data_IF_168409604392
#
_entry.id   IF_168409604392
#
_cell.length_a   1.000
_cell.length_b   1.000
_cell.length_c   1.000
_cell.angle_alpha   90.00
_cell.angle_beta   90.00
_cell.angle_gamma   90.00
#
_symmetry.space_group_name_H-M   'P 1'
#
loop_
_entity.id
_entity.type
_entity.pdbx_description
1 polymer ?
#
# COMPACT_ATOMS: atom_id res chain seq x y z
N UNK A 1 10.08 13.66 -2.91
CA UNK A 1 8.87 13.24 -2.75
C UNK A 1 8.45 12.08 -3.33
N UNK A 2 7.93 11.10 -2.67
CA UNK A 2 7.36 10.12 -4.28
C UNK A 2 5.70 10.39 -3.86
N UNK A 3 5.55 10.51 -4.91
CA UNK A 3 4.15 10.76 -5.05
C UNK A 3 3.55 9.73 -5.66
N UNK A 4 2.08 8.98 -5.65
CA UNK A 4 1.35 8.27 -6.23
C UNK A 4 0.82 8.60 -7.46
N UNK A 5 0.45 7.47 -8.63
CA UNK A 5 0.00 7.90 -9.58
C UNK A 5 -1.43 7.89 -9.54
N UNK A 6 -1.96 8.87 -9.69
CA UNK A 6 -3.45 9.16 -9.74
C UNK A 6 -3.91 9.64 -10.53
N UNK A 7 -5.08 8.92 -11.67
CA UNK A 7 -5.68 7.91 -11.47
C UNK A 7 -4.43 6.07 -11.22
N UNK A 8 -4.62 5.93 -10.64
CA UNK A 8 -3.03 4.45 -10.89
C UNK A 8 -3.53 3.91 -12.26
N UNK A 9 -2.73 3.66 -13.26
CA UNK A 9 -2.93 2.74 -14.48
C UNK A 9 -3.34 1.31 -14.19
N UNK A 10 -3.56 0.46 -15.46
CA UNK A 10 -3.97 -0.38 -15.16
C UNK A 10 -2.94 -1.80 -14.72
N UNK A 11 -1.45 -1.32 -15.11
CA UNK A 11 -0.85 -2.12 -14.49
C UNK A 11 -0.05 -2.15 -12.93
N UNK A 12 -0.01 -0.59 -12.47
CA UNK A 12 0.00 -0.67 -11.44
C UNK A 12 -0.65 -0.81 -10.09
N UNK A 13 -2.61 -0.99 -10.67
CA UNK A 13 -3.57 -1.17 -9.86
C UNK A 13 -3.84 -3.07 -10.30
N UNK A 14 -3.33 -3.59 -10.64
CA UNK A 14 -3.24 -4.58 -11.21
C UNK A 14 -2.03 -5.38 -9.64
N UNK A 15 -0.52 -4.57 -10.35
CA UNK A 15 0.16 -5.27 -9.33
C UNK A 15 -0.33 -4.69 -7.70
N UNK A 16 -0.73 -4.11 -7.54
CA UNK A 16 -1.43 -3.44 -6.23
C UNK A 16 -2.60 -4.96 -5.89
N UNK A 17 -3.55 -4.85 -6.69
CA UNK A 17 -4.46 -5.95 -5.99
C UNK A 17 -3.40 -7.20 -5.73
N UNK A 18 -2.52 -7.91 -6.79
CA UNK A 18 -1.87 -9.02 -6.22
C UNK A 18 -1.32 -8.72 -4.64
N UNK A 19 -0.40 -8.01 -4.76
CA UNK A 19 0.07 -7.47 -3.84
C UNK A 19 -0.96 -7.33 -2.18
N UNK A 20 -1.81 -7.11 -2.51
CA UNK A 20 -2.74 -7.21 -1.46
C UNK A 20 -3.46 -8.63 -0.82
N UNK A 21 -3.55 -8.88 -2.06
CA UNK A 21 -4.51 -10.50 -2.33
C UNK A 21 -3.34 -11.68 -1.73
N UNK A 22 -2.15 -11.51 -2.04
CA UNK A 22 -0.85 -12.76 -1.40
C UNK A 22 -0.63 -12.10 0.08
N UNK A 23 -1.05 -11.20 0.47
CA UNK A 23 -1.13 -10.53 1.69
C UNK A 23 -2.35 -10.89 3.02
N UNK A 24 -3.27 -11.32 2.32
CA UNK A 24 -4.82 -11.34 2.94
C UNK A 24 -5.76 -10.72 2.94
N UNK A 25 -5.46 -9.68 1.91
CA UNK A 25 -6.47 -8.51 1.85
C UNK A 25 -7.02 -8.43 0.71
N UNK A 26 -8.23 -8.72 0.81
CA UNK A 26 -9.00 -9.38 -0.46
C UNK A 26 -10.67 -8.34 -0.80
N UNK A 27 -10.88 -7.61 0.00
CA UNK A 27 -11.21 -6.56 -0.07
C UNK A 27 -10.99 -5.18 -0.45
N UNK A 28 -11.28 -4.82 -1.75
CA UNK A 28 -11.10 -3.84 -2.31
C UNK A 28 -12.14 -2.70 -1.94
N UNK A 29 -11.92 -1.55 -1.15
CA UNK A 29 -12.39 -0.46 -0.40
C UNK A 29 -12.80 0.83 -1.28
N UNK A 30 -11.92 0.76 -2.10
CA UNK A 30 -12.23 1.96 -3.05
C UNK A 30 -10.83 2.71 -3.64
N UNK A 31 -10.44 4.26 -4.18
CA UNK A 31 -9.19 4.59 -4.41
C UNK A 31 -9.44 5.90 -3.94
N UNK A 32 -8.28 6.46 -2.91
CA UNK A 32 -8.00 7.89 -2.80
C UNK A 32 -7.03 8.40 -2.90
N UNK A 33 -6.76 9.86 -3.89
CA UNK A 33 -5.33 10.09 -4.50
C UNK A 33 -4.54 9.39 -4.49
N UNK A 34 -5.19 8.09 -5.64
CA UNK A 34 -3.99 7.20 -5.98
C UNK A 34 -3.88 5.96 -5.29
N UNK A 35 -4.10 6.06 -3.70
CA UNK A 35 -4.00 4.83 -3.11
C UNK A 35 -5.13 4.43 -2.99
N UNK A 36 -5.18 2.55 -3.26
CA UNK A 36 -6.06 1.74 -2.97
C UNK A 36 -6.27 0.94 -1.57
N UNK A 37 -7.53 1.39 -0.96
CA UNK A 37 -7.64 0.66 0.24
C UNK A 37 -7.90 -0.81 0.45
N UNK A 38 -7.44 -1.39 0.93
CA UNK A 38 -7.83 -2.88 0.99
C UNK A 38 -8.20 -3.38 2.44
N UNK A 39 -9.31 -4.12 2.92
CA UNK A 39 -9.63 -4.58 3.64
C UNK A 39 -9.11 -5.88 4.02
N UNK A 40 -8.94 -6.53 5.09
CA UNK A 40 -8.80 -8.04 5.86
C UNK A 40 -10.02 -8.54 5.86
N UNK A 41 -10.28 -9.43 5.39
CA UNK A 41 -11.32 -10.92 5.78
C UNK A 41 -11.41 -11.17 6.90
N UNK A 42 -9.86 -11.90 7.84
CA UNK A 42 -10.14 -12.46 9.12
C UNK A 42 -9.32 -11.40 10.24
N UNK A 43 -8.93 -9.96 9.85
CA UNK A 43 -8.39 -8.95 10.70
C UNK A 43 -9.70 -7.95 10.18
N UNK A 44 -9.91 -7.21 11.43
CA UNK A 44 -10.51 -5.78 11.36
C UNK A 44 -9.48 -5.07 10.99
N UNK A 45 -9.04 -5.27 9.82
CA UNK A 45 -8.15 -3.95 9.65
C UNK A 45 -7.98 -3.38 8.03
N UNK A 46 -7.49 -2.20 7.46
CA UNK A 46 -7.31 -2.01 6.44
C UNK A 46 -5.95 -1.41 6.08
N UNK A 47 -5.53 -1.55 5.18
CA UNK A 47 -4.26 -1.03 4.35
C UNK A 47 -4.64 0.33 2.90
N UNK A 48 -3.59 0.73 2.87
CA UNK A 48 -3.67 1.76 2.02
C UNK A 48 -2.38 1.58 1.60
N UNK A 49 -2.41 0.99 -0.14
CA UNK A 49 -1.44 0.52 -1.51
C UNK A 49 -1.67 1.61 -2.44
N UNK A 50 -0.58 2.11 -2.63
CA UNK A 50 0.26 2.86 -3.48
C UNK A 50 0.84 2.63 -4.53
N UNK A 51 1.50 2.85 -5.89
CA UNK A 51 2.35 3.04 -7.00
C UNK A 51 2.59 3.93 -7.58
N UNK A 52 3.80 4.47 -7.28
CA UNK A 52 4.67 5.92 -8.11
C UNK A 52 5.03 5.27 -9.91
N UNK A 53 5.11 4.33 -10.02
CA UNK A 53 4.91 3.91 -11.32
C UNK A 53 4.80 2.19 -11.75
N UNK A 54 4.78 1.78 -12.93
CA UNK A 54 4.72 0.10 -13.03
C UNK A 54 5.83 -0.64 -12.76
N UNK A 55 7.34 0.15 -11.91
CA UNK A 55 8.18 -0.39 -11.67
C UNK A 55 8.50 -0.03 -10.30
N UNK A 56 7.60 0.68 -9.40
CA UNK A 56 7.63 0.78 -7.97
C UNK A 56 8.10 2.45 -8.52
N UNK A 57 8.51 3.15 -7.08
CA UNK A 57 8.58 2.79 -5.79
C UNK A 57 6.89 2.45 -5.28
N UNK A 58 6.67 1.12 -4.61
CA UNK A 58 5.45 0.60 -4.01
C UNK A 58 5.32 1.74 -3.03
N UNK A 59 4.46 2.15 -2.72
CA UNK A 59 3.57 2.56 -1.28
C UNK A 59 2.78 1.87 -0.31
N UNK A 60 3.29 1.63 0.86
CA UNK A 60 2.19 1.09 1.92
C UNK A 60 1.83 2.19 3.15
N UNK A 61 0.95 2.23 3.38
CA UNK A 61 -0.11 3.67 4.18
C UNK A 61 -0.64 2.50 5.39
N UNK A 62 -0.68 2.28 6.40
CA UNK A 62 -1.31 1.52 7.33
C UNK A 62 -1.68 2.53 8.64
N UNK A 63 -3.23 2.81 8.96
CA UNK A 63 -3.62 3.31 9.96
C UNK A 63 -3.22 3.01 11.41
N UNK A 64 -2.71 2.41 12.29
CA UNK A 64 -2.38 1.40 12.87
C UNK A 64 -1.30 1.14 13.73
N UNK A 65 -0.94 2.06 14.79
CA UNK A 65 0.98 1.74 15.03
C UNK A 65 1.10 0.26 15.27
N UNK A 66 0.46 -0.50 15.99
CA UNK A 66 0.92 -1.82 16.29
C UNK A 66 1.04 -2.40 15.36
N UNK A 67 1.04 -2.15 13.93
CA UNK A 67 1.27 -3.12 12.43
C UNK A 67 2.58 -2.35 12.21
N UNK A 68 2.73 -1.06 12.70
CA UNK A 68 4.09 -0.50 12.35
C UNK A 68 5.05 -0.88 12.89
N UNK A 69 5.01 -1.57 14.07
CA UNK A 69 6.12 -2.57 14.69
C UNK A 69 6.19 -4.05 14.27
N UNK A 70 5.36 -4.17 13.17
CA UNK A 70 5.35 -5.56 12.42
C UNK A 70 6.08 -5.51 10.88
N UNK A 71 6.61 -4.42 10.65
CA UNK A 71 6.85 -3.89 9.37
C UNK A 71 8.52 -3.98 10.04
N UNK A 72 9.36 -4.75 9.03
CA UNK A 72 10.53 -4.72 9.96
C UNK A 72 11.41 -3.56 9.19
N UNK A 73 10.86 -2.72 8.38
CA UNK A 73 11.57 -1.75 7.86
C UNK A 73 11.15 -0.37 8.23
N UNK A 74 11.78 0.95 8.35
CA UNK A 74 11.20 1.99 9.08
C UNK A 74 10.42 2.93 8.06
N UNK A 75 9.35 3.47 8.69
CA UNK A 75 8.58 4.86 7.44
C UNK A 75 9.22 5.57 7.07
N UNK A 76 8.74 6.12 6.09
CA UNK A 76 9.08 7.10 5.04
C UNK A 76 8.75 8.53 5.48
N UNK A 77 9.18 9.33 5.88
CA UNK A 77 8.86 10.82 6.03
C UNK A 77 8.74 11.30 5.15
N UNK A 78 8.84 11.66 3.76
CA UNK A 78 8.72 12.51 2.95
C UNK A 78 7.49 11.82 1.28
N UNK A 79 6.30 10.91 2.70
CA UNK A 79 5.17 10.86 1.63
C UNK A 79 4.18 10.87 2.60
N UNK A 80 2.83 11.81 2.30
CA UNK A 80 1.91 11.87 3.31
C UNK A 80 1.08 10.95 2.58
N UNK A 81 0.98 9.05 2.84
CA UNK A 81 -0.38 8.50 3.20
C UNK A 81 -1.55 8.61 3.87
N UNK A 82 -2.50 8.45 3.10
CA UNK A 82 -3.82 8.30 4.20
C UNK A 82 -3.86 7.84 5.52
N UNK A 83 -3.11 7.03 5.66
CA UNK A 83 -2.81 6.63 7.11
C UNK A 83 -1.67 6.75 8.16
N UNK A 84 -1.43 6.73 9.61
CA UNK A 84 -0.38 7.00 10.40
C UNK A 84 0.84 7.14 10.16
N UNK A 85 1.34 5.75 9.33
CA UNK A 85 2.17 5.49 9.01
C UNK A 85 2.93 5.71 7.40
N UNK A 86 3.56 5.80 6.46
CA UNK A 86 3.91 5.30 5.41
C UNK A 86 5.24 4.79 5.04
N UNK A 87 5.04 3.69 3.87
CA UNK A 87 6.92 2.87 3.67
C UNK A 87 6.72 2.82 2.57
N UNK A 88 8.03 2.83 1.91
CA UNK A 88 8.41 2.37 0.16
C UNK A 88 8.97 1.48 0.43
N UNK A 89 8.92 0.75 -0.86
CA UNK A 89 9.55 -0.43 -1.33
C UNK A 89 9.89 -0.30 -2.59
N UNK A 90 11.45 -0.47 -3.30
CA UNK A 90 11.47 -0.80 -4.74
C UNK A 90 10.65 -2.41 -4.96
N UNK A 91 10.98 -3.33 -4.38
CA UNK A 91 10.47 -4.49 -4.27
C UNK A 91 9.18 -4.86 -4.70
N UNK A 92 8.53 -5.80 -5.44
CA UNK A 92 6.88 -6.06 -5.61
C UNK A 92 6.76 -6.51 -3.94
N UNK A 93 5.32 -6.58 -3.62
CA UNK A 93 4.93 -6.63 -2.33
C UNK A 93 4.70 -8.04 -2.63
N UNK A 94 4.49 -8.99 -3.67
CA UNK A 94 4.82 -10.56 -3.93
C UNK A 94 6.04 -11.22 -3.73
N UNK A 95 6.93 -10.69 -2.78
CA UNK A 95 8.26 -11.42 -2.71
C UNK A 95 8.56 -10.83 -1.35
N UNK A 96 7.95 -10.20 -0.76
CA UNK A 96 8.28 -10.07 0.95
C UNK A 96 8.46 -11.55 1.47
#
# INVERSE_FOLDING_TARGET
MIVPEDPPGFVVRTELRKAASNNGFRLEQGIEHGWLRFGSTTAQVTIWIAGASQKGPWLLSVDRPEINAEIGFPPIANTSGPGAATFSTKQKFGNI
#
